data_IF_707801653113
#
_entry.id   IF_707801653113
#
_cell.length_a   1.000
_cell.length_b   1.000
_cell.length_c   1.000
_cell.angle_alpha   90.00
_cell.angle_beta   90.00
_cell.angle_gamma   90.00
#
_symmetry.space_group_name_H-M   'P 1'
#
loop_
_entity.id
_entity.type
_entity.pdbx_description
1 polymer ?
#
# COMPACT_ATOMS: atom_id res chain seq x y z
N UNK A 1 18.38 20.40 -9.15
CA UNK A 1 18.26 19.04 -8.22
C UNK A 1 17.76 18.12 -8.50
N UNK A 2 19.05 17.17 -8.29
CA UNK A 2 18.81 15.38 -8.33
C UNK A 2 19.88 14.75 -7.65
N UNK A 3 20.05 14.50 -6.85
CA UNK A 3 21.20 13.24 -6.69
C UNK A 3 21.20 12.62 -5.34
N UNK A 4 19.97 11.96 -5.73
CA UNK A 4 19.70 11.49 -4.31
C UNK A 4 19.57 9.71 -4.50
N UNK A 5 19.44 9.14 -5.83
CA UNK A 5 19.92 8.14 -6.66
C UNK A 5 21.35 7.22 -6.49
N UNK A 6 22.69 8.47 -6.40
CA UNK A 6 24.02 7.98 -6.63
C UNK A 6 24.42 7.81 -5.28
N UNK A 7 23.35 8.57 -4.69
CA UNK A 7 24.76 8.49 -2.88
C UNK A 7 23.93 6.82 -2.08
N UNK A 8 23.02 5.96 -2.23
CA UNK A 8 22.48 5.31 -1.99
C UNK A 8 23.31 3.84 -2.50
N UNK A 9 23.92 3.83 -3.79
CA UNK A 9 24.77 2.88 -4.14
C UNK A 9 26.19 2.85 -3.42
N UNK A 10 26.68 4.11 -3.55
CA UNK A 10 28.27 4.41 -3.06
C UNK A 10 28.29 4.10 -1.68
N UNK A 11 27.22 3.99 -0.93
CA UNK A 11 27.82 3.46 0.61
C UNK A 11 27.49 2.15 0.78
N UNK A 12 27.23 1.27 0.03
CA UNK A 12 26.95 -0.34 0.28
C UNK A 12 28.33 -1.31 -0.30
N UNK A 13 29.06 -0.17 -1.31
CA UNK A 13 30.76 -0.48 -1.48
C UNK A 13 31.67 -0.50 -0.63
N UNK A 14 31.72 -0.29 -0.06
CA UNK A 14 32.53 0.45 1.18
C UNK A 14 32.20 0.06 2.51
N UNK A 15 31.54 -1.50 2.46
CA UNK A 15 31.74 -2.42 4.18
C UNK A 15 32.36 -3.37 3.60
N UNK A 16 33.12 -4.09 4.12
CA UNK A 16 34.47 -5.30 4.59
C UNK A 16 33.00 -6.43 4.57
N UNK A 17 34.02 -7.84 4.17
CA UNK A 17 32.77 -8.66 3.57
C UNK A 17 32.29 -9.12 5.03
N UNK A 18 31.13 -9.29 4.97
CA UNK A 18 30.54 -10.65 5.74
C UNK A 18 28.99 -11.13 4.68
N UNK A 19 28.85 -12.53 4.97
CA UNK A 19 28.53 -13.27 3.90
C UNK A 19 27.17 -12.88 2.80
N UNK A 20 27.47 -12.34 1.64
CA UNK A 20 26.74 -11.00 1.31
C UNK A 20 25.29 -11.96 0.94
N UNK A 21 24.29 -11.50 1.29
CA UNK A 21 22.84 -11.73 0.78
C UNK A 21 23.09 -11.38 -0.67
N UNK A 22 23.00 -12.35 -2.04
CA UNK A 22 23.09 -12.27 -2.74
C UNK A 22 23.09 -10.97 -3.92
N UNK A 23 23.40 -10.53 -4.55
CA UNK A 23 23.08 -9.40 -4.97
C UNK A 23 21.42 -9.15 -6.10
N UNK A 24 20.90 -10.16 -6.14
CA UNK A 24 19.57 -11.07 -6.49
C UNK A 24 19.00 -10.77 -5.22
N UNK A 25 19.11 -11.14 -4.22
CA UNK A 25 18.00 -11.38 -2.78
C UNK A 25 17.77 -9.45 -3.05
N UNK A 26 18.85 -8.79 -2.57
CA UNK A 26 19.09 -7.23 -2.33
C UNK A 26 18.04 -6.70 -3.49
N UNK A 27 18.17 -6.90 -4.60
CA UNK A 27 17.15 -6.22 -5.62
C UNK A 27 16.11 -6.36 -5.85
N UNK A 28 15.68 -8.23 -5.07
CA UNK A 28 14.11 -8.92 -4.96
C UNK A 28 13.45 -7.93 -3.84
N UNK A 29 14.66 -7.62 -2.77
CA UNK A 29 14.05 -7.18 -1.79
C UNK A 29 13.22 -5.98 -2.13
N UNK A 30 14.37 -4.62 -3.21
CA UNK A 30 14.07 -3.50 -3.32
C UNK A 30 13.30 -3.05 -3.95
N UNK A 31 12.79 -4.10 -5.05
CA UNK A 31 11.40 -4.48 -6.01
C UNK A 31 10.40 -4.40 -5.03
N UNK A 32 10.11 -5.62 -4.38
CA UNK A 32 8.92 -6.25 -3.48
C UNK A 32 8.66 -4.53 -2.66
N UNK A 33 9.78 -4.09 -1.79
CA UNK A 33 9.31 -2.71 -1.26
C UNK A 33 8.86 -1.58 -2.09
N UNK A 34 9.57 -1.37 -3.21
CA UNK A 34 9.11 -0.18 -4.29
C UNK A 34 7.73 -0.99 -4.57
N UNK A 35 7.13 -1.73 -5.19
CA UNK A 35 5.95 -2.37 -5.58
C UNK A 35 4.83 -2.08 -4.29
N UNK A 36 5.04 -2.70 -3.47
CA UNK A 36 4.76 -1.85 -2.28
C UNK A 36 4.27 -0.68 -1.94
N UNK A 37 5.22 0.07 -2.12
CA UNK A 37 4.92 1.69 -1.68
C UNK A 37 4.30 2.28 -2.93
N UNK A 38 4.20 1.52 -4.26
CA UNK A 38 4.00 2.48 -5.42
C UNK A 38 2.23 1.76 -5.40
N UNK A 39 1.80 0.64 -4.83
CA UNK A 39 0.55 0.19 -4.96
C UNK A 39 -0.12 1.14 -3.74
N UNK A 40 0.54 1.21 -2.71
CA UNK A 40 0.04 2.45 -1.74
C UNK A 40 -0.46 3.78 -2.08
N UNK A 41 0.60 4.66 -3.16
CA UNK A 41 0.03 5.49 -3.71
C UNK A 41 -0.93 5.40 -4.61
N UNK A 42 -1.00 4.54 -5.65
CA UNK A 42 -1.65 3.84 -6.60
C UNK A 42 -3.17 3.94 -5.59
N UNK A 43 -3.31 3.79 -4.56
CA UNK A 43 -4.87 3.24 -3.77
C UNK A 43 -5.10 4.54 -3.43
N UNK A 44 -4.10 6.09 -3.59
CA UNK A 44 -4.80 7.35 -3.38
C UNK A 44 -5.90 7.51 -4.29
N UNK A 45 -6.07 7.04 -5.55
CA UNK A 45 -6.99 7.27 -6.56
C UNK A 45 -8.54 6.55 -6.50
N UNK A 46 -8.44 5.63 -5.71
CA UNK A 46 -9.72 5.32 -4.94
C UNK A 46 -10.83 6.50 -4.52
N UNK A 47 -10.44 7.12 -3.62
CA UNK A 47 -11.24 8.37 -3.26
C UNK A 47 -11.53 9.21 -4.20
N UNK A 48 -10.70 9.45 -5.06
CA UNK A 48 -11.09 9.91 -6.06
C UNK A 48 -12.77 10.00 -7.37
N UNK A 49 -12.67 8.75 -7.23
CA UNK A 49 -13.93 8.72 -8.25
C UNK A 49 -15.06 8.85 -6.97
N UNK A 50 -16.25 9.18 -8.06
CA UNK A 50 -17.67 9.91 -8.10
C UNK A 50 -18.57 8.80 -8.18
N UNK A 51 -17.77 7.66 -8.87
CA UNK A 51 -19.33 6.30 -9.21
C UNK A 51 -18.77 4.97 -8.15
N UNK A 52 -19.17 4.93 -7.57
CA UNK A 52 -19.00 3.50 -6.50
C UNK A 52 -19.11 2.23 -6.97
N UNK A 53 -19.64 1.83 -8.53
CA UNK A 53 -19.19 1.03 -9.02
C UNK A 53 -17.88 1.03 -9.86
N UNK A 54 -17.62 2.68 -10.21
CA UNK A 54 -15.87 2.29 -10.84
C UNK A 54 -14.54 2.80 -9.54
N UNK A 55 -15.36 2.91 -8.58
CA UNK A 55 -14.17 2.59 -7.04
C UNK A 55 -14.14 1.15 -6.66
N UNK A 56 -15.32 -0.08 -6.90
CA UNK A 56 -15.31 -1.30 -6.85
C UNK A 56 -14.96 -1.49 -7.63
N UNK A 57 -14.96 -1.38 -8.63
CA UNK A 57 -13.79 -2.07 -10.09
C UNK A 57 -12.69 -1.41 -9.84
N UNK A 58 -12.18 -0.53 -9.25
CA UNK A 58 -10.93 -0.32 -8.87
C UNK A 58 -10.65 -0.91 -7.75
N UNK A 59 -10.93 -1.33 -6.70
CA UNK A 59 -10.70 -2.24 -5.80
C UNK A 59 -10.86 -3.25 -5.47
N UNK A 60 -11.38 -4.23 -6.45
CA UNK A 60 -11.38 -5.43 -7.21
C UNK A 60 -9.55 -5.75 -7.29
N UNK A 61 -9.99 -4.72 -8.68
CA UNK A 61 -8.26 -5.16 -9.60
C UNK A 61 -7.00 -4.76 -8.35
N UNK A 62 -7.53 -3.74 -7.84
CA UNK A 62 -6.19 -3.58 -6.92
C UNK A 62 -5.84 -4.79 -5.70
N UNK A 63 -6.88 -5.30 -5.45
CA UNK A 63 -7.12 -6.19 -4.19
C UNK A 63 -5.98 -7.51 -5.01
N UNK A 64 -6.42 -7.90 -6.54
CA UNK A 64 -5.92 -8.83 -7.49
C UNK A 64 -4.43 -8.30 -7.45
N UNK A 65 -4.17 -7.57 -8.11
CA UNK A 65 -2.57 -7.39 -7.66
C UNK A 65 -1.63 -7.25 -6.17
N UNK A 66 -2.71 -6.77 -5.34
CA UNK A 66 -1.58 -7.29 -4.00
C UNK A 66 -1.35 -8.41 -3.59
N UNK A 67 -2.21 -9.63 -3.99
CA UNK A 67 -1.54 -10.76 -4.28
C UNK A 67 0.32 -11.24 -4.32
N UNK A 68 0.41 -10.33 -5.46
CA UNK A 68 1.93 -9.86 -5.57
C UNK A 68 3.04 -9.46 -5.14
N UNK A 69 2.26 -8.28 -3.53
CA UNK A 69 2.74 -7.66 -2.82
C UNK A 69 2.62 -8.11 -1.35
N UNK A 70 3.36 -8.91 -1.16
CA UNK A 70 3.33 -9.68 0.71
C UNK A 70 3.00 -8.54 1.44
N UNK A 71 3.54 -7.42 1.54
CA UNK A 71 3.60 -6.45 2.47
C UNK A 71 2.60 -5.50 2.84
N UNK A 72 0.81 -5.85 1.36
CA UNK A 72 0.48 -4.97 1.25
C UNK A 72 -1.20 -5.97 1.80
N UNK A 73 -0.72 -7.39 1.01
CA UNK A 73 -1.66 -8.45 1.23
C UNK A 73 -3.02 -8.74 1.97
N UNK A 74 -2.17 -8.49 3.88
CA UNK A 74 -3.33 -7.91 5.21
C UNK A 74 -4.05 -6.84 4.82
N UNK A 75 -3.64 -5.69 4.33
CA UNK A 75 -4.36 -4.72 3.63
C UNK A 75 -5.48 -4.61 2.70
N UNK A 76 -4.86 -5.52 1.56
CA UNK A 76 -6.14 -6.18 0.56
C UNK A 76 -7.00 -6.87 1.02
N UNK A 77 -6.73 -7.66 1.88
CA UNK A 77 -7.84 -8.66 2.67
C UNK A 77 -8.85 -7.90 3.49
N UNK A 78 -8.33 -6.76 4.24
CA UNK A 78 -9.10 -6.10 4.92
C UNK A 78 -10.27 -5.25 3.86
N UNK A 79 -9.41 -4.95 2.98
CA UNK A 79 -10.33 -3.96 2.55
C UNK A 79 -11.50 -5.01 1.40
N UNK A 80 -10.78 -5.96 0.92
CA UNK A 80 -11.95 -7.20 0.06
C UNK A 80 -12.72 -7.43 1.62
N UNK A 81 -12.99 -7.51 2.78
CA UNK A 81 -13.90 -7.80 3.52
C UNK A 81 -15.02 -6.72 3.86
N UNK A 82 -14.39 -5.51 3.90
CA UNK A 82 -14.87 -4.38 4.08
C UNK A 82 -15.75 -3.64 2.57
N UNK A 83 -15.45 -4.25 1.55
CA UNK A 83 -15.89 -3.81 0.48
C UNK A 83 -17.12 -2.92 0.16
N UNK A 84 -18.06 -3.74 0.72
CA UNK A 84 -19.61 -3.15 0.72
C UNK A 84 -19.88 -1.85 1.47
N UNK A 85 -18.98 -1.99 2.74
CA UNK A 85 -19.26 -0.83 3.30
C UNK A 85 -18.17 0.80 2.46
N UNK A 86 -16.83 0.51 1.80
CA UNK A 86 -16.76 1.39 1.45
C UNK A 86 -17.19 2.05 0.27
N UNK A 87 -17.83 0.77 -0.44
CA UNK A 87 -18.65 1.55 -1.55
C UNK A 87 -19.94 2.36 -1.32
N UNK A 88 -20.49 1.93 -0.05
CA UNK A 88 -21.52 2.99 0.33
C UNK A 88 -21.58 4.28 0.61
N UNK A 89 -20.12 3.82 0.82
CA UNK A 89 -19.47 5.58 1.26
C UNK A 89 -19.76 6.77 0.03
N UNK A 90 -19.69 6.13 -1.12
CA UNK A 90 -19.78 6.66 -2.36
C UNK A 90 -21.34 6.82 -2.76
N UNK A 91 -22.10 5.71 -2.00
CA UNK A 91 -23.40 6.00 -2.77
C UNK A 91 -24.31 7.00 -1.53
N UNK A 92 -23.85 7.00 -0.48
CA UNK A 92 -23.72 8.36 0.05
C UNK A 92 -23.18 9.79 0.37
N UNK A 93 -22.50 9.70 -1.24
CA UNK A 93 -21.94 11.11 -1.38
C UNK A 93 -20.98 11.52 -0.28
N UNK A 94 -20.59 11.03 0.83
CA UNK A 94 -19.79 11.25 1.54
C UNK A 94 -20.52 12.00 2.73
N UNK A 95 -21.67 12.02 2.76
CA UNK A 95 -22.14 11.99 3.80
C UNK A 95 -21.90 11.61 5.09
N UNK A 96 -21.62 10.08 5.09
CA UNK A 96 -21.16 9.36 6.15
C UNK A 96 -20.08 10.23 6.96
N UNK A 97 -20.24 10.69 7.88
CA UNK A 97 -18.89 11.66 8.24
C UNK A 97 -17.67 10.92 8.72
N UNK A 98 -16.57 11.82 8.43
CA UNK A 98 -15.47 11.42 8.35
C UNK A 98 -15.00 10.38 9.83
N UNK A 99 -15.80 11.25 10.86
CA UNK A 99 -15.55 10.29 11.85
C UNK A 99 -15.76 8.34 12.28
N UNK A 100 -16.43 8.03 11.15
CA UNK A 100 -16.74 6.44 10.53
C UNK A 100 -15.19 6.03 10.09
N UNK A 101 -14.51 6.76 9.32
CA UNK A 101 -13.80 6.40 8.39
C UNK A 101 -12.41 6.81 9.77
N UNK A 102 -12.19 7.60 10.39
CA UNK A 102 -11.43 7.81 11.43
C UNK A 102 -11.47 7.09 12.61
N UNK A 103 -12.37 6.78 12.48
CA UNK A 103 -12.51 5.36 13.69
C UNK A 103 -11.73 4.37 12.85
N UNK A 104 -11.84 3.69 11.70
CA UNK A 104 -11.12 2.78 11.18
C UNK A 104 -9.94 2.69 11.17
N UNK A 105 -9.37 4.25 10.77
CA UNK A 105 -7.58 4.51 10.90
C UNK A 105 -7.33 4.69 11.83
N UNK A 106 -7.92 4.54 12.78
CA UNK A 106 -7.49 4.82 14.33
C UNK A 106 -7.24 3.22 14.84
N UNK A 107 -8.06 2.43 14.18
CA UNK A 107 -8.31 0.69 14.86
C UNK A 107 -7.11 0.16 14.05
N UNK A 108 -6.71 0.65 12.64
CA UNK A 108 -5.51 0.49 11.85
C UNK A 108 -4.53 0.58 12.37
N UNK A 109 -4.26 2.06 13.10
CA UNK A 109 -3.43 2.39 13.55
C UNK A 109 -2.76 1.93 15.02
N UNK A 110 -3.65 1.38 15.61
CA UNK A 110 -3.64 0.82 16.69
C UNK A 110 -2.91 -0.87 16.78
N UNK A 111 -3.96 -1.49 15.63
CA UNK A 111 -3.20 -3.08 15.32
C UNK A 111 -1.57 -2.65 14.57
N UNK A 112 -1.61 -1.96 14.21
CA UNK A 112 -0.14 -2.00 13.49
C UNK A 112 0.87 -1.50 14.34
N UNK A 113 0.67 -1.02 15.57
CA UNK A 113 1.33 -0.52 16.90
C UNK A 113 1.32 -1.62 17.73
N UNK A 114 0.95 -3.34 17.47
CA UNK A 114 0.52 -4.40 17.88
C UNK A 114 1.97 -5.58 17.39
N UNK A 115 1.95 -5.27 16.37
CA UNK A 115 3.32 -6.38 15.23
C UNK A 115 3.99 -5.96 15.14
#
# INVERSE_FOLDING_TARGET
MHHSGWRLLKRLENRTPKPTATLRELLKYNLRTMRSYLMKEDFQRFWTYRSGYRAGTFLDAWCTLAWSAPAIKEMAETLRRHRDLLLNWFAAKGELSNSSVEGMNTKAKVALRKS
#
